data_IF_111569503160
#
_entry.id   IF_111569503160
#
_cell.length_a   1.000
_cell.length_b   1.000
_cell.length_c   1.000
_cell.angle_alpha   90.00
_cell.angle_beta   90.00
_cell.angle_gamma   90.00
#
_symmetry.space_group_name_H-M   'P 1'
#
loop_
_entity.id
_entity.type
_entity.pdbx_description
1 polymer ?
#
# COMPACT_ATOMS: atom_id res chain seq x y z
N UNK A 1 10.33 -8.24 -7.13
CA UNK A 1 9.81 -8.01 -6.28
C UNK A 1 8.12 -6.66 -6.88
N UNK A 2 7.22 -6.73 -6.31
CA UNK A 2 6.49 -5.74 -6.92
C UNK A 2 5.61 -4.98 -5.93
N UNK A 3 6.23 -3.15 -6.20
CA UNK A 3 5.38 -2.61 -5.55
C UNK A 3 4.62 -2.09 -6.21
N UNK A 4 3.06 -1.39 -4.95
CA UNK A 4 1.40 -1.20 -5.53
C UNK A 4 1.65 0.20 -4.94
N UNK A 5 0.79 0.86 -5.61
CA UNK A 5 0.44 2.46 -5.33
C UNK A 5 -0.37 2.24 -5.46
N UNK A 6 -1.27 2.66 -4.16
CA UNK A 6 -2.81 2.69 -3.70
C UNK A 6 -2.98 4.09 -3.65
N UNK A 7 -4.14 4.90 -4.34
CA UNK A 7 -4.42 6.09 -4.23
C UNK A 7 -6.22 6.20 -4.04
N UNK A 8 -6.54 6.97 -2.99
CA UNK A 8 -7.85 7.23 -2.60
C UNK A 8 -7.84 8.70 -2.57
N UNK A 9 -8.69 9.00 -3.77
CA UNK A 9 -9.10 10.63 -3.59
C UNK A 9 -10.21 11.09 -2.36
N UNK A 10 -9.99 11.74 -1.41
CA UNK A 10 -10.83 11.83 -0.13
C UNK A 10 -12.70 13.14 -0.31
N UNK A 11 -12.88 12.10 -0.03
CA UNK A 11 -14.27 13.74 0.06
C UNK A 11 -13.94 15.03 1.02
N UNK A 12 -13.37 15.03 1.67
CA UNK A 12 -12.64 15.62 2.68
C UNK A 12 -11.47 15.40 3.36
N UNK A 13 -10.91 17.06 3.35
CA UNK A 13 -9.68 16.79 3.74
C UNK A 13 -8.92 16.19 4.66
N UNK A 14 -7.99 15.42 5.08
CA UNK A 14 -7.85 14.65 6.17
C UNK A 14 -6.57 15.42 7.36
N UNK A 15 -6.58 15.38 8.63
CA UNK A 15 -5.42 15.66 9.35
C UNK A 15 -4.59 14.93 9.38
N UNK A 16 -3.06 15.06 9.31
CA UNK A 16 -2.13 13.40 9.88
C UNK A 16 -2.82 12.85 10.95
N UNK A 17 -3.11 13.70 11.89
CA UNK A 17 -2.98 13.00 13.23
C UNK A 17 -4.78 12.22 13.10
N UNK A 18 -6.02 12.46 12.28
CA UNK A 18 -7.29 11.46 12.31
C UNK A 18 -6.41 10.87 11.29
N UNK A 19 -5.56 10.90 10.28
CA UNK A 19 -5.21 9.84 9.40
C UNK A 19 -4.55 8.98 10.10
N UNK A 20 -4.07 9.24 10.99
CA UNK A 20 -2.98 7.80 11.78
C UNK A 20 -4.06 7.54 12.65
N UNK A 21 -5.21 8.22 12.96
CA UNK A 21 -5.79 7.07 14.04
C UNK A 21 -6.44 6.15 12.89
N UNK A 22 -7.35 6.69 11.94
CA UNK A 22 -8.01 6.09 11.01
C UNK A 22 -7.06 4.70 10.17
N UNK A 23 -5.91 5.15 10.06
CA UNK A 23 -5.12 4.22 9.53
C UNK A 23 -4.84 3.04 10.70
N UNK A 24 -4.52 3.11 11.91
CA UNK A 24 -4.10 2.31 12.83
C UNK A 24 -5.55 1.72 12.82
N UNK A 25 -6.83 1.61 12.60
CA UNK A 25 -7.87 0.71 12.61
C UNK A 25 -7.83 -0.59 11.87
N UNK A 26 -7.22 -0.41 10.70
CA UNK A 26 -7.15 -1.25 9.83
C UNK A 26 -5.73 -1.93 9.49
N UNK A 27 -4.67 -1.40 10.24
CA UNK A 27 -3.43 -1.78 10.31
C UNK A 27 -3.23 -3.00 10.55
N UNK A 28 -3.81 -3.94 11.93
CA UNK A 28 -3.83 -5.53 11.88
C UNK A 28 -4.09 -6.05 10.92
N UNK A 29 -5.75 -5.51 10.12
CA UNK A 29 -5.55 -6.74 8.85
C UNK A 29 -4.54 -6.59 7.90
N UNK A 30 -3.45 -6.27 7.54
CA UNK A 30 -2.18 -6.03 7.06
C UNK A 30 -1.40 -6.64 7.42
N UNK A 31 -1.27 -7.10 8.74
CA UNK A 31 -0.15 -7.97 9.51
C UNK A 31 -0.49 -9.21 8.81
N UNK A 32 0.47 -10.40 8.13
CA UNK A 32 0.63 -11.51 8.41
C UNK A 32 -0.81 -12.13 6.72
N UNK A 33 -0.73 -11.05 5.72
CA UNK A 33 -1.35 -11.11 4.57
C UNK A 33 0.37 -12.12 3.88
N UNK A 34 0.00 -13.41 3.32
CA UNK A 34 0.86 -14.04 2.41
C UNK A 34 1.53 -13.11 1.39
N UNK A 35 2.83 -13.26 1.58
CA UNK A 35 3.40 -12.23 -0.09
C UNK A 35 3.50 -10.62 0.23
N UNK A 36 3.08 -10.30 1.17
CA UNK A 36 3.22 -8.85 1.60
C UNK A 36 4.62 -8.73 2.63
N UNK A 37 5.38 -7.95 2.31
CA UNK A 37 6.33 -7.71 2.95
C UNK A 37 6.17 -6.30 3.88
N UNK A 38 5.57 -5.05 3.23
CA UNK A 38 5.72 -4.09 4.02
C UNK A 38 4.53 -3.03 3.34
N UNK A 39 4.22 -2.24 4.21
CA UNK A 39 2.83 -1.56 3.53
C UNK A 39 3.08 -0.62 4.38
N UNK A 40 3.69 0.97 3.56
CA UNK A 40 2.84 1.99 4.71
C UNK A 40 1.76 2.40 3.73
N UNK A 41 0.96 3.26 4.77
CA UNK A 41 -0.26 4.22 4.74
C UNK A 41 0.35 5.68 4.26
N UNK A 42 0.28 6.08 3.36
CA UNK A 42 0.24 7.32 2.94
C UNK A 42 -1.11 8.48 3.11
N UNK A 43 -0.51 10.04 3.20
CA UNK A 43 -1.02 10.98 2.93
C UNK A 43 -0.54 12.03 2.37
N UNK A 44 -1.00 12.93 1.44
CA UNK A 44 -0.65 13.80 1.10
C UNK A 44 -0.55 14.85 1.69
N UNK A 45 0.78 16.06 1.40
CA UNK A 45 0.45 16.72 2.12
C UNK A 45 -0.78 17.31 2.36
N UNK A 46 -1.40 18.20 1.38
CA UNK A 46 -2.54 19.03 1.01
C UNK A 46 -4.12 18.33 2.38
N UNK A 47 -3.46 16.97 2.64
CA UNK A 47 -4.77 16.22 3.02
C UNK A 47 -5.68 15.26 2.29
N UNK A 48 -5.76 16.05 0.66
CA UNK A 48 -6.79 15.20 0.01
C UNK A 48 -6.19 13.89 -0.55
N UNK A 49 -5.61 13.34 -0.61
CA UNK A 49 -5.40 12.03 -1.07
C UNK A 49 -4.64 10.74 0.08
N UNK A 50 -5.81 9.75 0.17
CA UNK A 50 -4.99 8.90 1.26
C UNK A 50 -4.76 7.67 0.47
N UNK A 51 -4.05 6.72 0.71
CA UNK A 51 -3.27 5.39 -0.26
C UNK A 51 -2.24 4.81 0.96
N UNK A 52 -1.65 3.97 0.04
CA UNK A 52 -0.57 2.70 0.59
C UNK A 52 0.34 2.75 -0.69
N UNK A 53 1.62 2.31 -0.26
CA UNK A 53 3.01 1.66 -1.02
C UNK A 53 3.05 0.23 -0.41
N UNK A 54 2.89 -0.44 -1.12
CA UNK A 54 2.99 -1.76 -0.65
C UNK A 54 3.98 -2.84 -1.59
N UNK A 55 4.89 -3.30 -0.87
CA UNK A 55 5.60 -3.87 -1.21
C UNK A 55 5.74 -5.88 -1.04
N UNK A 56 5.33 -6.09 -2.50
CA UNK A 56 4.97 -7.42 -2.43
C UNK A 56 6.04 -8.33 -3.16
N UNK A 57 6.39 -9.79 -2.34
CA UNK A 57 6.80 -10.90 -3.02
C UNK A 57 6.90 -10.93 -4.89
N UNK A 58 5.44 -11.12 -4.68
CA UNK A 58 5.03 -11.08 -6.14
C UNK A 58 3.66 -10.26 -6.55
N UNK A 59 3.58 -10.73 -8.30
CA UNK A 59 2.43 -9.68 -8.43
C UNK A 59 1.03 -10.84 -8.34
N UNK A 60 1.02 -11.71 -8.15
CA UNK A 60 0.34 -12.83 -7.88
C UNK A 60 -0.54 -12.78 -6.44
N UNK A 61 0.48 -11.95 -5.32
CA UNK A 61 0.40 -12.11 -4.28
C UNK A 61 -0.62 -10.94 -4.32
N UNK A 62 -0.10 -9.54 -4.92
CA UNK A 62 -0.83 -8.39 -4.68
C UNK A 62 -2.33 -8.84 -5.32
N UNK A 63 -2.64 -9.18 -6.60
CA UNK A 63 -3.24 -9.43 -6.77
C UNK A 63 -4.73 -10.04 -5.86
N UNK A 64 -4.77 -10.96 -4.66
CA UNK A 64 -5.07 -11.69 -4.31
C UNK A 64 -5.89 -10.59 -3.31
N UNK A 65 -5.13 -9.64 -2.65
CA UNK A 65 -5.53 -8.53 -1.96
C UNK A 65 -6.67 -7.24 -2.87
N UNK A 66 -6.21 -6.86 -4.01
CA UNK A 66 -6.96 -6.23 -4.48
C UNK A 66 -8.52 -6.44 -5.71
N UNK A 67 -9.26 -7.02 -4.59
CA UNK A 67 -10.56 -7.99 -5.05
C UNK A 67 -11.49 -6.58 -5.49
N UNK A 68 -12.53 -7.38 -5.68
CA UNK A 68 -13.64 -6.38 -6.11
C UNK A 68 -14.46 -6.00 -4.40
N UNK A 69 -14.24 -7.06 -3.88
CA UNK A 69 -15.30 -7.03 -2.56
C UNK A 69 -13.81 -5.78 -1.93
N UNK A 70 -12.45 -5.72 -1.48
CA UNK A 70 -11.57 -5.36 -0.58
C UNK A 70 -11.78 -3.86 -1.67
N UNK A 71 -11.99 -3.19 -2.89
CA UNK A 71 -12.28 -2.07 -3.30
C UNK A 71 -13.60 -1.60 -2.94
N UNK A 72 -14.92 -2.10 -2.54
CA UNK A 72 -15.82 -1.63 -2.48
C UNK A 72 -15.61 -1.26 -0.68
N UNK A 73 -15.12 -2.06 0.21
CA UNK A 73 -14.56 -1.76 1.27
C UNK A 73 -13.97 -0.39 1.37
N UNK A 74 -12.65 0.02 0.87
CA UNK A 74 -12.06 0.84 0.56
C UNK A 74 -13.51 2.39 0.18
N UNK A 75 -14.01 1.80 -0.71
CA UNK A 75 -14.79 2.88 -0.89
C UNK A 75 -16.19 2.94 0.10
N UNK A 76 -16.31 2.33 1.00
CA UNK A 76 -16.98 2.81 2.06
C UNK A 76 -16.54 3.59 3.23
N UNK A 77 -15.28 3.05 3.18
CA UNK A 77 -14.86 4.03 4.24
C UNK A 77 -13.98 5.06 3.66
N UNK A 78 -13.87 5.20 2.28
CA UNK A 78 -13.17 6.75 2.25
C UNK A 78 -14.12 7.46 1.21
N UNK A 79 -15.15 7.19 0.47
CA UNK A 79 -15.77 7.70 -0.05
C UNK A 79 -15.37 7.68 -1.66
N UNK A 80 -14.70 6.87 -1.98
CA UNK A 80 -14.29 7.06 -3.40
C UNK A 80 -13.45 5.41 -3.96
N UNK A 81 -13.30 5.57 -5.24
CA UNK A 81 -12.71 4.09 -5.32
C UNK A 81 -11.53 4.40 -5.56
N UNK A 82 -10.49 3.11 -5.11
CA UNK A 82 -9.31 3.50 -5.20
C UNK A 82 -8.62 3.07 -6.42
N UNK A 83 -7.48 3.91 -7.11
CA UNK A 83 -6.79 3.24 -8.00
C UNK A 83 -5.68 2.75 -7.77
N UNK A 84 -5.05 1.73 -8.28
CA UNK A 84 -4.05 0.63 -7.84
C UNK A 84 -3.10 0.93 -8.93
N UNK A 85 -1.72 0.79 -8.93
CA UNK A 85 -0.60 1.20 -9.84
C UNK A 85 0.16 0.27 -9.69
N UNK A 86 0.72 -0.92 -10.68
CA UNK A 86 1.40 -1.54 -10.27
C UNK A 86 3.16 -1.18 -11.04
N UNK A 87 3.93 -1.51 -10.02
CA UNK A 87 5.26 -1.32 -10.63
C UNK A 87 6.42 -2.73 -10.14
N UNK A 88 7.06 -3.00 -11.27
CA UNK A 88 7.98 -3.71 -10.76
C UNK A 88 9.21 -2.95 -9.80
N UNK A 89 9.88 -3.76 -9.30
CA UNK A 89 10.54 -3.82 -7.98
C UNK A 89 11.80 -4.37 -8.44
N UNK A 90 13.00 -3.84 -9.20
CA UNK A 90 13.67 -5.17 -9.35
C UNK A 90 14.97 -4.58 -8.52
N UNK A 91 15.30 -3.95 -8.15
CA UNK A 91 16.08 -3.34 -7.00
C UNK A 91 16.10 -2.75 -5.43
N UNK A 92 16.16 -3.28 -4.51
CA UNK A 92 15.58 -2.18 -3.63
C UNK A 92 16.64 -1.97 -2.71
N UNK A 93 16.91 -0.82 -1.86
CA UNK A 93 18.18 -0.51 -1.15
C UNK A 93 17.13 -0.11 0.19
N UNK A 94 17.96 -0.98 1.11
CA UNK A 94 16.98 -0.97 2.51
C UNK A 94 18.23 -0.62 3.65
N UNK A 95 18.51 0.84 3.79
CA UNK A 95 19.47 1.07 4.35
C UNK A 95 19.35 0.88 5.96
N UNK A 96 17.73 0.12 5.97
CA UNK A 96 17.74 0.06 7.67
C UNK A 96 18.72 -1.40 8.12
N UNK A 97 18.55 -2.05 7.26
CA UNK A 97 19.12 -3.54 7.16
C UNK A 97 20.67 -3.71 6.33
N UNK A 98 20.87 -2.60 6.05
CA UNK A 98 21.96 -2.17 5.32
C UNK A 98 22.38 -3.49 4.00
N UNK A 99 21.61 -3.21 3.05
CA UNK A 99 21.41 -4.44 1.80
C UNK A 99 20.46 -4.18 0.71
N UNK A 100 21.35 -4.28 -0.01
CA UNK A 100 20.88 -4.52 -1.54
C UNK A 100 20.28 -5.41 -1.45
N UNK A 101 18.80 -5.68 -1.74
CA UNK A 101 18.08 -6.63 -2.20
C UNK A 101 17.37 -6.57 -4.27
N UNK A 102 18.05 -8.13 -4.60
CA UNK A 102 17.34 -7.90 -5.95
C UNK A 102 17.05 -9.25 -6.12
N UNK A 103 16.20 -9.19 -7.36
CA UNK A 103 15.25 -10.31 -7.85
C UNK A 103 16.71 -11.50 -7.85
N UNK A 104 16.33 -12.79 -7.68
CA UNK A 104 17.53 -14.01 -7.80
C UNK A 104 17.97 -13.90 -9.29
N UNK A 105 17.81 -13.01 -10.26
CA UNK A 105 18.57 -13.25 -11.75
C UNK A 105 19.99 -12.85 -10.32
N UNK A 106 21.23 -13.18 -11.32
CA UNK A 106 22.30 -12.86 -11.21
C UNK A 106 22.67 -11.96 -12.20
N UNK A 107 23.31 -11.05 -11.78
CA UNK A 107 23.84 -9.66 -12.93
C UNK A 107 25.41 -9.90 -12.97
#
# INVERSE_FOLDING_TARGET
>A
MITTLVQIKLSETLSLEKAQDIFATTAPKYLDIKGLIRKYYILSEDGETAGGVYLWESRKAAEMLYTDEWKKFIFQKYGSEPSVTYFNSPVIVDNSLGKIITNDKKY
#
